data_IF_107239550028
#
_entry.id   IF_107239550028
#
_cell.length_a   1.000
_cell.length_b   1.000
_cell.length_c   1.000
_cell.angle_alpha   90.00
_cell.angle_beta   90.00
_cell.angle_gamma   90.00
#
_symmetry.space_group_name_H-M   'P 1'
#
loop_
_entity.id
_entity.type
_entity.pdbx_description
1 polymer ?
#
# COMPACT_ATOMS: atom_id res chain seq x y z
N UNK A 1 -10.41 -6.11 23.59
CA UNK A 1 -10.14 -4.49 24.22
C UNK A 1 -11.52 -4.07 23.37
N UNK A 2 -11.62 -2.95 23.88
CA UNK A 2 -12.75 -1.98 23.07
C UNK A 2 -11.73 -0.18 23.31
N UNK A 3 -12.13 0.20 21.66
CA UNK A 3 -11.62 1.39 21.18
C UNK A 3 -12.39 2.24 20.88
N UNK A 4 -13.75 2.41 21.19
CA UNK A 4 -14.78 3.35 20.78
C UNK A 4 -14.71 4.45 21.63
N UNK A 5 -13.84 4.21 23.13
CA UNK A 5 -13.36 5.29 23.77
C UNK A 5 -12.63 6.36 22.96
N UNK A 6 -11.54 6.07 22.08
CA UNK A 6 -10.73 6.87 21.64
C UNK A 6 -11.40 7.77 20.41
N UNK A 7 -11.18 8.92 20.40
CA UNK A 7 -11.39 10.27 19.61
C UNK A 7 -10.40 9.80 18.06
N UNK A 8 -10.86 10.73 17.41
CA UNK A 8 -10.31 10.78 16.13
C UNK A 8 -8.48 11.19 16.37
N UNK A 9 -7.78 10.52 16.06
CA UNK A 9 -5.99 11.19 15.73
C UNK A 9 -5.55 10.27 17.17
N UNK A 10 -6.42 9.88 18.01
CA UNK A 10 -5.33 9.68 19.68
C UNK A 10 -4.27 8.89 19.58
N UNK A 11 -4.31 7.66 18.80
CA UNK A 11 -3.27 6.56 18.73
C UNK A 11 -2.61 7.26 17.29
N UNK A 12 -1.21 7.83 17.60
CA UNK A 12 -0.36 8.28 16.93
C UNK A 12 1.22 7.34 16.71
N UNK A 13 1.24 6.50 15.49
CA UNK A 13 2.22 5.46 14.97
C UNK A 13 3.40 7.08 14.37
N UNK A 14 4.99 6.52 15.03
CA UNK A 14 5.83 7.08 14.12
C UNK A 14 6.30 6.03 13.21
N UNK A 15 6.38 5.55 11.94
CA UNK A 15 6.86 4.54 11.43
C UNK A 15 8.40 5.05 10.53
N UNK A 16 9.12 4.46 10.60
CA UNK A 16 10.82 5.19 10.10
C UNK A 16 10.60 4.12 8.97
N UNK A 17 10.70 4.09 7.76
CA UNK A 17 11.59 3.53 6.65
C UNK A 17 13.11 3.75 6.56
N UNK A 18 13.44 2.89 6.47
CA UNK A 18 15.10 3.26 5.97
C UNK A 18 15.47 3.07 5.16
N UNK A 19 15.80 3.80 4.13
CA UNK A 19 16.13 3.75 2.54
C UNK A 19 18.01 3.89 1.94
N UNK A 20 18.60 2.65 3.12
CA UNK A 20 20.19 3.03 2.65
C UNK A 20 20.62 1.86 3.03
N UNK A 21 21.92 1.47 2.90
CA UNK A 21 22.53 0.59 4.05
C UNK A 21 23.53 0.85 4.94
N UNK A 22 22.56 0.74 6.11
CA UNK A 22 23.03 0.29 7.42
C UNK A 22 24.13 -0.56 7.33
N UNK A 23 25.30 -0.23 7.93
CA UNK A 23 26.28 -0.96 8.44
C UNK A 23 25.82 -1.81 9.37
N UNK A 24 26.04 -3.12 8.48
CA UNK A 24 25.37 -4.34 9.11
C UNK A 24 23.72 -5.05 9.72
N UNK A 25 23.04 -4.37 8.87
CA UNK A 25 21.84 -4.82 8.23
C UNK A 25 21.57 -5.19 7.35
N UNK A 26 20.33 -6.34 7.06
CA UNK A 26 19.91 -6.49 5.67
C UNK A 26 19.14 -5.36 5.19
N UNK A 27 19.42 -4.85 3.97
CA UNK A 27 18.60 -3.63 2.88
C UNK A 27 17.00 -4.23 3.34
N UNK A 28 16.79 -3.61 3.50
CA UNK A 28 14.85 -4.22 4.74
C UNK A 28 14.08 -3.83 4.14
N UNK A 29 13.77 -1.98 3.18
CA UNK A 29 12.86 -1.73 2.47
C UNK A 29 13.10 -1.82 1.01
N UNK A 30 12.04 -2.47 0.30
CA UNK A 30 12.11 -2.38 -1.19
C UNK A 30 10.51 -1.23 -0.83
N UNK A 31 10.50 -0.48 -1.38
CA UNK A 31 9.32 0.21 -2.32
C UNK A 31 8.04 -0.21 -2.82
N UNK A 32 8.75 -1.35 -3.32
CA UNK A 32 7.86 -2.24 -4.26
C UNK A 32 6.81 -3.13 -3.41
N UNK A 33 7.53 -3.56 -2.68
CA UNK A 33 6.86 -4.85 -1.71
C UNK A 33 6.10 -4.22 -0.99
N UNK A 34 4.72 -5.10 -0.54
CA UNK A 34 3.95 -4.48 0.44
C UNK A 34 4.21 -5.14 2.10
N UNK A 35 3.94 -4.41 2.82
CA UNK A 35 4.19 -5.43 4.10
C UNK A 35 2.93 -4.68 5.34
N UNK A 36 2.92 -5.86 6.00
CA UNK A 36 1.60 -6.26 6.98
C UNK A 36 2.56 -6.31 8.77
N UNK A 37 1.83 -5.27 9.62
CA UNK A 37 2.05 -5.22 10.54
C UNK A 37 1.49 -5.72 11.51
N UNK A 38 1.19 -6.64 12.57
CA UNK A 38 0.23 -6.73 13.52
C UNK A 38 1.01 -6.15 14.74
N UNK A 39 -0.09 -5.22 15.54
CA UNK A 39 0.63 -4.43 16.20
C UNK A 39 -0.18 -4.61 17.76
N UNK A 40 -1.37 -4.98 17.86
CA UNK A 40 -2.14 -5.65 18.65
C UNK A 40 -2.47 -6.74 18.60
N UNK A 41 -2.69 -7.63 19.19
CA UNK A 41 -3.76 -8.93 19.27
C UNK A 41 -4.27 -8.90 20.64
N UNK A 42 -6.02 -9.26 20.28
CA UNK A 42 -6.66 -9.56 21.42
C UNK A 42 -7.15 -10.80 21.81
N UNK A 43 -6.68 -11.23 23.25
CA UNK A 43 -7.91 -12.62 23.64
C UNK A 43 -9.64 -12.50 23.08
N UNK A 44 -9.69 -11.99 24.02
CA UNK A 44 -11.37 -11.67 23.65
C UNK A 44 -11.64 -10.85 22.77
N UNK A 45 -11.08 -10.11 21.79
CA UNK A 45 -11.77 -9.89 20.66
C UNK A 45 -11.71 -7.70 20.49
N UNK A 46 -11.43 -7.29 19.46
CA UNK A 46 -11.64 -5.63 19.18
C UNK A 46 -12.56 -5.40 19.07
N UNK A 47 -13.12 -4.52 20.07
CA UNK A 47 -14.11 -3.81 19.18
C UNK A 47 -14.34 -2.38 19.56
N UNK A 48 -14.82 -1.61 18.67
CA UNK A 48 -14.93 -0.23 18.21
C UNK A 48 -13.71 0.74 17.55
N UNK A 49 -13.42 -0.09 16.90
CA UNK A 49 -12.30 0.23 15.65
C UNK A 49 -12.75 0.81 14.42
N UNK A 50 -12.17 1.92 14.69
CA UNK A 50 -12.70 2.59 13.33
C UNK A 50 -10.57 3.18 12.60
N UNK A 51 -10.48 3.33 11.75
CA UNK A 51 -9.19 3.74 11.12
C UNK A 51 -8.88 5.16 11.50
N UNK A 52 -9.93 6.22 11.71
CA UNK A 52 -9.70 7.87 11.98
C UNK A 52 -9.53 7.35 13.06
N UNK A 53 -8.99 6.60 14.03
CA UNK A 53 -8.86 6.98 16.01
C UNK A 53 -7.08 7.01 15.38
N UNK A 54 -6.67 6.58 14.72
CA UNK A 54 -4.70 6.30 14.35
C UNK A 54 -4.71 7.12 13.46
N UNK A 55 -3.44 8.00 13.40
CA UNK A 55 -2.59 8.60 12.61
C UNK A 55 -1.09 7.71 12.36
N UNK A 56 -0.72 7.99 11.19
CA UNK A 56 0.39 7.96 11.17
C UNK A 56 1.17 8.93 10.83
N UNK A 57 2.73 9.21 11.37
CA UNK A 57 3.60 10.16 10.85
C UNK A 57 4.73 9.55 10.70
N UNK A 58 6.05 10.28 9.68
CA UNK A 58 7.30 9.67 9.47
C UNK A 58 7.37 9.12 7.87
N UNK A 59 7.85 8.38 7.68
CA UNK A 59 8.13 7.74 5.68
C UNK A 59 7.06 7.47 5.39
N UNK A 60 6.11 7.19 5.73
CA UNK A 60 5.10 6.05 5.53
C UNK A 60 3.33 6.59 5.74
N UNK A 61 3.42 8.06 6.39
CA UNK A 61 2.17 8.41 6.72
C UNK A 61 1.50 8.34 5.73
N UNK A 62 1.51 8.97 4.74
CA UNK A 62 0.55 9.06 3.62
C UNK A 62 0.22 7.76 3.18
N UNK A 63 0.65 7.09 2.46
CA UNK A 63 0.61 5.03 2.52
C UNK A 63 -0.15 4.08 3.64
N UNK A 64 0.62 4.48 4.72
CA UNK A 64 0.04 3.60 5.75
C UNK A 64 -1.27 3.42 6.09
N UNK A 65 -1.87 2.31 5.95
CA UNK A 65 -3.34 2.17 7.08
C UNK A 65 -4.10 1.35 7.97
N UNK A 66 -4.34 1.32 8.76
CA UNK A 66 -5.08 0.83 9.45
C UNK A 66 -5.79 -0.36 8.97
N UNK A 67 -5.93 -1.93 9.75
CA UNK A 67 -7.39 -3.10 9.29
C UNK A 67 -7.09 -3.35 10.90
N UNK A 68 -8.03 -4.05 10.55
CA UNK A 68 -8.65 -4.77 11.92
C UNK A 68 -8.99 -6.45 11.04
N UNK A 69 -8.19 -7.77 11.57
CA UNK A 69 -8.45 -8.81 11.06
C UNK A 69 -8.78 -9.85 12.38
N UNK A 70 -9.97 -9.54 12.55
CA UNK A 70 -10.83 -10.59 13.62
C UNK A 70 -10.26 -9.98 14.88
N UNK A 71 -9.31 -10.93 15.44
CA UNK A 71 -8.80 -10.48 17.11
C UNK A 71 -7.73 -9.43 16.58
N UNK A 72 -7.33 -9.32 15.67
CA UNK A 72 -6.17 -8.46 15.70
C UNK A 72 -6.10 -7.28 14.35
N UNK A 73 -4.80 -6.12 14.86
CA UNK A 73 -4.82 -4.90 14.34
C UNK A 73 -3.71 -5.15 13.69
N UNK A 74 -3.68 -4.69 12.36
CA UNK A 74 -2.36 -4.24 11.38
C UNK A 74 -2.56 -3.19 10.88
N UNK A 75 -0.96 -2.54 10.61
CA UNK A 75 -0.91 -1.73 10.34
C UNK A 75 0.23 -2.18 8.45
N UNK A 76 -0.82 -1.54 7.77
CA UNK A 76 -0.84 -2.14 6.19
C UNK A 76 0.27 -0.96 5.26
N UNK A 77 1.33 -1.23 4.73
CA UNK A 77 1.96 -0.50 3.97
C UNK A 77 2.10 -0.83 2.13
N UNK A 78 1.07 -0.16 1.48
CA UNK A 78 1.39 -1.21 0.20
C UNK A 78 2.55 -0.72 -0.51
N UNK A 79 2.78 -1.95 -1.50
CA UNK A 79 4.02 -1.07 -2.27
C UNK A 79 3.38 -0.41 -3.62
N UNK A 80 4.76 0.83 -4.04
CA UNK A 80 4.26 1.27 -4.80
C UNK A 80 4.01 0.57 -6.62
N UNK A 81 2.97 0.40 -7.25
CA UNK A 81 3.02 -0.48 -7.91
C UNK A 81 3.31 0.90 -9.46
N UNK A 82 4.60 0.56 -9.58
CA UNK A 82 5.29 1.18 -10.82
C UNK A 82 4.69 0.25 -11.86
N UNK A 83 4.29 0.21 -12.89
CA UNK A 83 4.27 -0.17 -14.44
C UNK A 83 5.33 0.24 -14.86
N UNK A 84 5.77 -1.78 -14.94
CA UNK A 84 7.13 -1.39 -15.70
C UNK A 84 7.23 -0.95 -16.50
N UNK A 85 8.61 -0.06 -17.16
CA UNK A 85 8.43 -0.01 -18.76
C UNK A 85 7.94 -0.91 -19.89
N UNK A 86 8.39 -1.98 -19.39
CA UNK A 86 7.44 -3.28 -20.77
C UNK A 86 5.85 -2.82 -20.44
N UNK A 87 5.40 -2.48 -19.64
CA UNK A 87 3.91 -2.23 -19.62
C UNK A 87 3.61 -1.06 -20.38
N UNK A 88 4.10 0.03 -20.59
CA UNK A 88 4.11 1.39 -21.19
C UNK A 88 4.78 0.91 -22.94
N UNK A 89 5.04 -0.71 -22.94
CA UNK A 89 5.35 -0.79 -24.04
C UNK A 89 4.82 -1.60 -25.06
N UNK A 90 4.20 -2.77 -23.96
CA UNK A 90 2.76 -3.52 -24.49
C UNK A 90 1.88 -2.42 -24.68
N UNK A 91 1.28 -1.25 -23.99
CA UNK A 91 0.55 -0.57 -24.48
C UNK A 91 0.55 0.06 -25.62
N UNK A 92 1.84 0.88 -25.79
CA UNK A 92 2.11 1.55 -27.43
C UNK A 92 1.68 0.73 -28.40
N UNK A 93 2.44 -0.67 -28.46
CA UNK A 93 2.61 -1.79 -29.23
C UNK A 93 0.76 -1.83 -29.52
N UNK A 94 0.04 -2.54 -28.52
CA UNK A 94 -1.31 -2.34 -28.25
C UNK A 94 -2.10 -1.47 -29.40
N UNK A 95 -1.73 -0.03 -29.04
CA UNK A 95 -2.35 0.96 -30.10
C UNK A 95 -1.84 1.03 -31.60
N UNK A 96 -0.52 0.92 -31.93
CA UNK A 96 0.34 0.64 -33.35
C UNK A 96 -0.63 -0.04 -33.70
N UNK A 97 -0.75 -1.60 -33.22
CA UNK A 97 -1.25 -2.57 -33.96
C UNK A 97 -2.79 -2.70 -33.72
N UNK A 98 -3.43 -1.93 -32.92
CA UNK A 98 -4.96 -1.76 -33.34
C UNK A 98 -5.22 -0.78 -34.28
N UNK A 99 -4.57 0.18 -33.78
CA UNK A 99 -4.73 1.68 -34.99
C UNK A 99 -4.48 1.61 -36.35
N UNK A 100 -3.31 0.49 -36.94
CA UNK A 100 -3.30 0.43 -37.99
C UNK A 100 -4.10 -0.89 -38.25
N UNK A 101 -4.56 -1.68 -37.87
CA UNK A 101 -5.75 -2.85 -38.16
C UNK A 101 -6.93 -2.04 -38.40
N UNK A 102 -7.33 -0.97 -38.04
CA UNK A 102 -8.25 0.05 -38.24
C UNK A 102 -8.22 0.89 -39.71
N UNK A 103 -7.23 1.29 -39.66
CA UNK A 103 -6.55 1.95 -40.91
C UNK A 103 -6.92 1.29 -42.26
N UNK A 104 -6.14 -0.11 -42.16
CA UNK A 104 -6.77 -0.97 -43.11
C UNK A 104 -8.09 -1.03 -43.59
N UNK A 105 -8.86 -1.51 -42.98
CA UNK A 105 -10.17 -1.97 -42.43
C UNK A 105 -10.77 -1.01 -43.29
N UNK A 106 -10.50 0.35 -43.03
CA UNK A 106 -11.35 1.75 -43.71
C UNK A 106 -10.59 1.90 -45.22
N UNK A 107 -9.38 1.35 -45.02
CA UNK A 107 -9.00 1.31 -46.89
C UNK A 107 -9.52 0.21 -47.99
N UNK A 108 -10.48 -0.92 -47.15
CA UNK A 108 -11.04 -1.93 -48.12
C UNK A 108 -12.47 -2.28 -48.28
N UNK A 109 -12.83 -1.02 -47.88
CA UNK A 109 -14.26 -0.68 -48.22
C UNK A 109 -14.13 0.64 -49.41
#
# INVERSE_FOLDING_TARGET
VDLSSYGSGAITFNVFGYDGPLAGTPGGYDPTSSYSLTFLTAAGGIGGFSASQFSVTGTFAEKASFTQSGNSLLLQIPGSSVPEPSTYAVALAGIACGGYSLIRLRRAR
#
